data_IF_267314161256
#
_entry.id   IF_267314161256
#
_cell.length_a   1.000
_cell.length_b   1.000
_cell.length_c   1.000
_cell.angle_alpha   90.00
_cell.angle_beta   90.00
_cell.angle_gamma   90.00
#
_symmetry.space_group_name_H-M   'P 1'
#
loop_
_entity.id
_entity.type
_entity.pdbx_description
1 polymer ?
#
# COMPACT_ATOMS: atom_id res chain seq x y z
N UNK A 1 16.72 21.90 -31.42
CA UNK A 1 17.48 21.82 -29.93
C UNK A 1 17.31 20.50 -29.18
N UNK A 2 18.07 20.09 -28.28
CA UNK A 2 18.51 19.16 -27.55
C UNK A 2 17.14 18.90 -26.83
N UNK A 3 16.80 20.24 -26.03
CA UNK A 3 15.64 19.91 -25.04
C UNK A 3 14.45 19.93 -26.02
N UNK A 4 14.47 20.56 -26.76
CA UNK A 4 12.73 20.11 -28.07
C UNK A 4 12.90 19.03 -28.37
N UNK A 5 13.98 17.90 -28.65
CA UNK A 5 13.97 16.57 -28.98
C UNK A 5 13.79 16.03 -27.68
N UNK A 6 13.71 16.56 -26.87
CA UNK A 6 14.00 15.39 -25.30
C UNK A 6 12.44 15.46 -25.29
N UNK A 7 11.62 17.30 -25.02
CA UNK A 7 10.44 17.23 -25.00
C UNK A 7 9.42 16.32 -25.41
N UNK A 8 9.66 17.01 -27.06
CA UNK A 8 8.68 15.98 -28.10
C UNK A 8 8.83 14.77 -28.56
N UNK A 9 9.76 14.28 -28.20
CA UNK A 9 10.37 13.15 -28.34
C UNK A 9 10.22 11.65 -27.67
N UNK A 10 11.78 12.31 -26.64
CA UNK A 10 12.08 11.51 -25.24
C UNK A 10 10.82 11.29 -24.70
N UNK A 11 10.17 12.47 -24.22
CA UNK A 11 9.18 12.32 -23.03
C UNK A 11 8.38 11.28 -23.31
N UNK A 12 7.60 12.24 -24.39
CA UNK A 12 6.24 11.26 -24.56
C UNK A 12 6.68 9.73 -24.63
N UNK A 13 7.50 9.67 -25.85
CA UNK A 13 7.98 7.81 -25.78
C UNK A 13 8.01 6.94 -24.24
N UNK A 14 8.65 7.98 -23.71
CA UNK A 14 9.16 7.50 -22.04
C UNK A 14 7.84 7.10 -21.21
N UNK A 15 6.37 8.13 -21.28
CA UNK A 15 5.28 7.79 -20.74
C UNK A 15 5.62 6.04 -20.13
N UNK A 16 4.83 5.12 -20.85
CA UNK A 16 4.72 3.83 -20.33
C UNK A 16 5.71 3.24 -19.39
N UNK A 17 7.00 3.77 -19.32
CA UNK A 17 7.75 3.23 -18.59
C UNK A 17 8.28 4.30 -17.22
N UNK A 18 7.75 5.11 -17.33
CA UNK A 18 7.78 6.23 -16.59
C UNK A 18 6.38 5.93 -15.45
N UNK A 19 5.44 5.49 -16.06
CA UNK A 19 4.23 4.94 -15.56
C UNK A 19 4.34 3.80 -14.81
N UNK A 20 5.21 2.69 -15.51
CA UNK A 20 5.73 0.96 -14.85
C UNK A 20 6.34 1.72 -13.58
N UNK A 21 7.04 2.52 -13.24
CA UNK A 21 8.42 3.22 -12.76
C UNK A 21 7.63 3.26 -11.16
N UNK A 22 6.69 4.42 -11.37
CA UNK A 22 6.04 4.92 -10.60
C UNK A 22 5.12 4.35 -9.84
N UNK A 23 4.22 2.85 -10.69
CA UNK A 23 3.59 1.84 -10.18
C UNK A 23 4.23 1.17 -9.30
N UNK A 24 5.37 0.79 -9.83
CA UNK A 24 6.63 0.24 -8.40
C UNK A 24 7.03 1.11 -7.21
N UNK A 25 7.02 2.02 -7.19
CA UNK A 25 7.51 3.19 -6.36
C UNK A 25 5.62 2.99 -5.19
N UNK A 26 4.91 3.38 -5.88
CA UNK A 26 3.19 3.14 -5.57
C UNK A 26 3.17 2.19 -4.71
N UNK A 27 3.47 1.05 -5.20
CA UNK A 27 3.30 -0.03 -4.24
C UNK A 27 4.47 -0.37 -3.59
N UNK A 28 5.74 0.03 -3.21
CA UNK A 28 6.61 0.12 -2.72
C UNK A 28 6.45 1.05 -1.27
N UNK A 29 5.77 2.16 -1.78
CA UNK A 29 5.71 2.98 -0.29
C UNK A 29 3.87 2.82 0.29
N UNK A 30 2.95 2.14 -0.30
CA UNK A 30 2.39 1.81 0.13
C UNK A 30 2.21 0.69 0.95
N UNK A 31 3.42 -0.58 0.84
CA UNK A 31 3.55 -1.51 1.53
C UNK A 31 5.10 -1.09 3.21
N UNK A 32 5.15 0.22 2.73
CA UNK A 32 6.24 0.53 3.84
C UNK A 32 5.41 0.77 5.50
N UNK A 33 4.89 -0.80 5.79
CA UNK A 33 4.79 -0.56 6.87
C UNK A 33 6.32 -0.43 7.85
N UNK A 34 7.19 -1.51 7.94
CA UNK A 34 8.63 -1.49 8.27
C UNK A 34 9.37 0.12 8.99
N UNK A 35 9.32 0.79 7.75
CA UNK A 35 10.41 1.59 7.31
C UNK A 35 9.82 2.85 8.57
N UNK A 36 8.22 3.05 8.37
CA UNK A 36 7.58 4.15 9.32
C UNK A 36 6.73 3.54 10.58
N UNK A 37 7.21 2.57 11.09
CA UNK A 37 7.27 2.09 12.28
C UNK A 37 8.59 2.11 13.53
N UNK A 38 9.72 1.91 12.06
CA UNK A 38 10.70 1.66 13.07
C UNK A 38 11.47 3.31 12.82
N UNK A 39 11.59 4.43 12.24
CA UNK A 39 11.62 5.76 12.56
C UNK A 39 10.95 6.82 12.70
N UNK A 40 9.28 6.54 12.78
CA UNK A 40 8.85 7.80 13.17
C UNK A 40 8.63 7.24 14.46
N UNK A 41 8.30 8.08 15.32
CA UNK A 41 7.60 7.88 16.53
C UNK A 41 5.82 8.90 17.07
N UNK A 42 5.90 9.59 15.99
CA UNK A 42 4.10 10.36 15.73
C UNK A 42 3.51 9.25 15.10
N UNK A 43 2.38 8.08 15.78
CA UNK A 43 1.72 7.73 15.56
C UNK A 43 0.67 8.31 14.29
N UNK A 44 0.57 9.88 14.18
CA UNK A 44 -0.34 10.41 13.06
C UNK A 44 0.61 10.72 11.68
N UNK A 45 1.78 10.13 11.64
CA UNK A 45 2.34 9.85 10.26
C UNK A 45 3.04 9.02 10.13
N UNK A 46 2.29 7.49 10.78
CA UNK A 46 2.30 6.44 10.10
C UNK A 46 1.93 6.20 9.27
N UNK A 47 2.70 5.90 8.00
CA UNK A 47 1.68 4.77 6.99
C UNK A 47 0.75 3.92 7.39
N UNK A 48 -0.82 3.69 6.34
CA UNK A 48 -1.64 2.97 6.79
C UNK A 48 -1.33 1.91 7.20
N UNK A 49 -0.26 1.31 6.66
CA UNK A 49 -0.07 -0.17 6.86
C UNK A 49 0.76 -0.71 8.09
N UNK A 50 1.83 0.85 8.75
CA UNK A 50 2.49 0.61 9.83
C UNK A 50 0.93 1.17 11.20
N UNK A 51 0.06 1.90 10.36
CA UNK A 51 -0.96 1.87 11.70
C UNK A 51 -2.05 0.64 11.33
N UNK A 52 -2.24 -0.25 10.94
CA UNK A 52 -2.83 -1.39 10.93
C UNK A 52 -2.23 -2.15 11.22
N UNK A 53 -0.87 -2.50 11.50
CA UNK A 53 -0.33 -3.18 11.71
C UNK A 53 -0.41 -3.11 13.46
N UNK A 54 0.36 -1.61 14.22
CA UNK A 54 0.14 -1.48 15.24
C UNK A 54 -1.33 -1.34 16.19
N UNK A 55 -2.51 -1.69 15.44
CA UNK A 55 -3.34 -1.94 16.15
C UNK A 55 -3.37 -3.51 15.48
N UNK A 56 -3.23 -4.21 15.13
CA UNK A 56 -3.24 -5.60 15.26
C UNK A 56 -2.43 -5.95 16.87
N UNK A 57 -1.65 -5.48 16.48
CA UNK A 57 -0.28 -5.96 17.91
C UNK A 57 -0.96 -5.38 19.21
N UNK A 58 -1.67 -4.16 19.09
CA UNK A 58 -2.17 -3.80 20.41
C UNK A 58 -3.40 -4.68 20.71
N UNK A 59 -4.22 -5.49 19.58
CA UNK A 59 -5.63 -5.80 19.76
C UNK A 59 -4.90 -7.22 20.51
N UNK A 60 -3.62 -7.53 19.74
CA UNK A 60 -3.13 -8.89 20.67
C UNK A 60 -2.84 -9.00 21.91
N UNK A 61 -1.94 -8.49 22.14
CA UNK A 61 -1.43 -7.86 23.23
C UNK A 61 -2.61 -7.54 24.56
N UNK A 62 -3.44 -7.12 24.12
CA UNK A 62 -4.56 -6.73 24.76
C UNK A 62 -5.44 -7.89 25.27
N UNK A 63 -5.76 -9.20 23.87
CA UNK A 63 -5.87 -9.86 24.45
C UNK A 63 -5.45 -11.23 25.00
N UNK A 64 -4.32 -11.07 25.29
CA UNK A 64 -3.08 -11.92 25.92
C UNK A 64 -2.63 -11.81 27.32
N UNK A 65 -3.09 -10.40 27.84
CA UNK A 65 -2.61 -9.59 29.14
C UNK A 65 -3.30 -10.11 30.05
N UNK A 66 -3.20 -10.87 31.11
CA UNK A 66 -4.35 -11.97 31.75
C UNK A 66 -4.22 -10.56 32.87
N UNK A 67 -3.57 -9.42 33.34
CA UNK A 67 -3.95 -8.57 34.44
C UNK A 67 -4.76 -7.40 34.06
N UNK A 68 -5.69 -7.23 32.82
CA UNK A 68 -6.75 -6.56 32.30
C UNK A 68 -7.46 -6.76 33.33
N UNK A 69 -8.07 -7.48 33.76
CA UNK A 69 -9.33 -8.21 34.65
C UNK A 69 -10.01 -9.02 33.71
N UNK A 70 -11.00 -9.46 34.41
CA UNK A 70 -11.86 -10.90 33.98
C UNK A 70 -13.01 -10.66 32.67
N UNK A 71 -13.42 -9.11 32.85
CA UNK A 71 -14.18 -8.74 32.08
C UNK A 71 -13.51 -7.94 30.76
N UNK A 72 -12.51 -7.31 31.40
CA UNK A 72 -11.89 -6.91 29.73
C UNK A 72 -11.47 -7.89 28.78
N UNK A 73 -10.51 -8.93 29.78
CA UNK A 73 -10.30 -10.40 29.20
C UNK A 73 -11.38 -11.14 28.33
N UNK A 74 -13.13 -10.65 29.00
CA UNK A 74 -13.77 -11.58 28.03
C UNK A 74 -14.09 -10.62 26.84
N UNK A 75 -14.41 -9.92 27.00
CA UNK A 75 -14.45 -8.79 25.78
C UNK A 75 -13.74 -9.10 24.81
N UNK A 76 -12.49 -8.99 24.88
CA UNK A 76 -11.52 -9.21 23.81
C UNK A 76 -11.52 -10.54 23.50
N UNK A 77 -11.64 -11.86 24.07
CA UNK A 77 -12.17 -12.69 23.61
C UNK A 77 -13.15 -12.86 22.95
N UNK A 78 -14.41 -12.61 22.88
CA UNK A 78 -15.37 -11.93 21.93
C UNK A 78 -15.48 -11.49 20.58
N UNK A 79 -14.13 -10.45 20.88
CA UNK A 79 -13.94 -10.08 19.43
C UNK A 79 -13.60 -10.98 18.07
N UNK A 80 -14.64 -10.67 17.54
CA UNK A 80 -13.70 -11.64 16.19
C UNK A 80 -12.38 -10.77 15.60
N UNK A 81 -11.45 -11.62 16.23
CA UNK A 81 -10.09 -11.07 15.71
C UNK A 81 -9.98 -11.41 14.14
N UNK A 82 -9.96 -12.80 13.81
CA UNK A 82 -9.90 -12.28 12.37
C UNK A 82 -10.84 -11.98 11.82
N UNK A 83 -12.44 -11.51 11.58
CA UNK A 83 -13.11 -10.35 11.24
C UNK A 83 -12.22 -9.35 11.29
N UNK A 84 -12.15 -8.29 12.64
CA UNK A 84 -11.04 -7.56 12.45
C UNK A 84 -9.82 -7.57 11.25
N UNK A 85 -8.70 -8.50 11.36
CA UNK A 85 -7.66 -9.29 10.20
C UNK A 85 -8.31 -8.71 9.11
N UNK A 86 -9.56 -9.64 8.61
CA UNK A 86 -10.07 -9.47 7.12
C UNK A 86 -10.65 -8.07 7.03
N UNK A 87 -11.15 -7.48 7.78
CA UNK A 87 -11.50 -6.22 7.43
C UNK A 87 -10.16 -5.11 7.16
N UNK A 88 -9.25 -5.16 8.11
CA UNK A 88 -7.41 -4.96 7.50
C UNK A 88 -7.39 -5.24 6.42
N UNK A 89 -7.25 -6.12 5.82
CA UNK A 89 -6.84 -6.71 5.16
C UNK A 89 -7.69 -5.71 3.57
N UNK A 90 -9.39 -5.84 3.58
CA UNK A 90 -10.47 -5.65 2.96
C UNK A 90 -9.26 -3.66 2.26
N UNK A 91 -9.39 -2.81 3.84
CA UNK A 91 -8.89 -1.70 3.62
C UNK A 91 -7.69 -1.57 2.62
N UNK A 92 -6.58 -2.24 3.22
CA UNK A 92 -5.67 -2.06 2.27
C UNK A 92 -5.79 -2.82 0.89
N UNK A 93 -6.69 -3.67 0.10
CA UNK A 93 -6.35 -3.76 -1.00
C UNK A 93 -7.64 -3.04 -1.77
N UNK A 94 -8.87 -1.99 -1.41
CA UNK A 94 -9.63 -1.66 -1.95
C UNK A 94 -8.71 -0.27 -3.10
N UNK A 95 -7.84 0.54 -1.68
CA UNK A 95 -6.97 1.41 -2.97
C UNK A 95 -6.42 1.04 -4.14
N UNK A 96 -5.38 -0.28 -3.61
CA UNK A 96 -4.82 -0.47 -4.63
C UNK A 96 -5.60 -1.08 -5.77
N UNK A 97 -6.98 -2.20 -5.66
CA UNK A 97 -7.51 -2.49 -6.85
C UNK A 97 -8.11 -0.71 -7.60
N UNK A 98 -8.57 0.24 -6.95
CA UNK A 98 -9.18 1.42 -7.45
C UNK A 98 -8.18 2.23 -8.58
N UNK A 99 -6.74 1.95 -7.95
CA UNK A 99 -5.34 2.86 -8.84
C UNK A 99 -5.40 1.59 -9.91
N UNK A 100 -5.58 0.17 -9.79
CA UNK A 100 -5.31 -0.72 -10.78
C UNK A 100 -5.34 -0.66 -12.34
N UNK A 101 -6.66 -0.12 -12.47
CA UNK A 101 -7.06 0.32 -14.06
C UNK A 101 -6.76 1.28 -14.57
N UNK A 102 -6.03 2.49 -13.60
CA UNK A 102 -5.50 3.90 -14.58
C UNK A 102 -4.13 3.09 -14.79
N UNK A 103 -3.11 2.68 -14.17
CA UNK A 103 -1.96 2.03 -14.56
C UNK A 103 -2.20 0.40 -15.24
N UNK A 104 -3.13 -0.01 -15.60
CA UNK A 104 -3.34 -1.24 -16.72
C UNK A 104 -3.58 -0.52 -17.83
N UNK A 105 -4.47 0.54 -18.32
CA UNK A 105 -4.53 1.31 -19.48
C UNK A 105 -2.79 1.76 -19.90
N UNK A 106 -2.09 2.39 -19.04
CA UNK A 106 -0.73 2.75 -19.58
C UNK A 106 0.01 1.37 -20.10
N UNK A 107 0.31 0.55 -19.51
CA UNK A 107 0.89 -0.98 -19.38
C UNK A 107 0.72 -1.41 -20.44
N UNK A 108 -0.81 -1.42 -20.94
CA UNK A 108 -1.25 -2.55 -22.01
C UNK A 108 -0.66 -0.94 -23.34
N UNK A 109 -0.80 0.02 -23.22
CA UNK A 109 -0.37 0.85 -24.50
C UNK A 109 1.01 0.67 -24.57
N UNK A 110 1.98 0.65 -23.41
CA UNK A 110 3.24 0.64 -23.62
C UNK A 110 3.98 -1.01 -24.19
N UNK A 111 2.86 -2.03 -23.81
CA UNK A 111 3.57 -3.02 -24.38
C UNK A 111 2.80 -3.76 -25.99
N UNK A 112 1.46 -2.84 -26.37
CA UNK A 112 1.36 -3.06 -27.56
C UNK A 112 2.23 -1.96 -28.60
N UNK A 113 3.13 -0.68 -28.08
CA UNK A 113 4.05 -0.20 -28.86
C UNK A 113 5.28 -1.35 -29.04
N UNK A 114 5.96 -1.61 -27.90
CA UNK A 114 6.90 -2.44 -27.97
C UNK A 114 6.79 -3.74 -28.85
N UNK A 115 5.19 -4.51 -28.82
CA UNK A 115 4.93 -5.43 -29.94
C UNK A 115 5.04 -5.00 -31.27
N UNK A 116 4.57 -3.76 -31.36
CA UNK A 116 4.74 -3.39 -32.95
C UNK A 116 5.71 -3.25 -33.67
N UNK A 117 6.63 -2.96 -32.77
CA UNK A 117 8.24 -2.84 -32.88
C UNK A 117 8.69 -4.05 -33.62
N UNK A 118 8.85 -5.36 -32.76
CA UNK A 118 9.22 -6.08 -33.32
C UNK A 118 8.05 -7.05 -34.48
#
# INVERSE_FOLDING_TARGET
TQFQIFGKIALPLSKPLMATIALFLTFGYWNDWFQSSLYISDTKLYSLQALLDHVQRNIEMMANNPSLGVTTAQYMNSMPKEGARMAMAIIIIIPIACCYPFFQKYFISGLTVGAVKG
#
